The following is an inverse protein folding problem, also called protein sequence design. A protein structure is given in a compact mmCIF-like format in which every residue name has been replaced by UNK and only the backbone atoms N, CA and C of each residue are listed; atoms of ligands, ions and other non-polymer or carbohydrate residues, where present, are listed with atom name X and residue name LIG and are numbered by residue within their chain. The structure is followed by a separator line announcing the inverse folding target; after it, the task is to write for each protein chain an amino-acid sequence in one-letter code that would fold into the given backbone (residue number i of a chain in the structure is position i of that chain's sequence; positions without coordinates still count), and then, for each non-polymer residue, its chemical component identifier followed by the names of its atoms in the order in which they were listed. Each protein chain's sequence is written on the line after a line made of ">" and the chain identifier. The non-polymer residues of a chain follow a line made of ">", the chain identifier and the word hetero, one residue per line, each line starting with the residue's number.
data_IF_627485783742
#
_entry.id   IF_627485783742
#
_cell.length_a   1.000
_cell.length_b   1.000
_cell.length_c   1.000
_cell.angle_alpha   90.00
_cell.angle_beta   90.00
_cell.angle_gamma   90.00
#
_symmetry.space_group_name_H-M   'P 1'
#
loop_
_entity.id
_entity.type
_entity.pdbx_description
1 polymer ?
#
# COMPACT_ATOMS: atom_id res chain seq x y z
N UNK A 1 -17.65 -19.18 -25.91
CA UNK A 1 -17.03 -19.50 -24.58
C UNK A 1 -17.25 -19.25 -23.84
N UNK A 2 -17.33 -20.64 -22.51
CA UNK A 2 -17.42 -20.64 -21.45
C UNK A 2 -16.30 -20.11 -20.42
N UNK A 3 -16.00 -18.75 -19.34
CA UNK A 3 -15.10 -19.22 -19.01
C UNK A 3 -14.98 -19.59 -17.05
N UNK A 4 -14.20 -19.73 -16.49
CA UNK A 4 -14.48 -20.07 -15.23
C UNK A 4 -14.96 -19.28 -14.41
N UNK A 5 -15.92 -19.67 -13.75
CA UNK A 5 -17.23 -18.67 -12.53
C UNK A 5 -15.56 -17.81 -11.68
N UNK A 6 -15.13 -17.83 -11.51
CA UNK A 6 -13.90 -17.33 -10.45
C UNK A 6 -13.65 -16.03 -11.08
N UNK A 7 -13.56 -15.94 -12.88
CA UNK A 7 -13.21 -14.03 -13.34
C UNK A 7 -14.47 -13.27 -13.43
N UNK A 8 -15.46 -14.04 -13.30
CA UNK A 8 -16.67 -13.04 -13.34
C UNK A 8 -16.91 -12.08 -12.20
N UNK A 9 -16.52 -11.82 -11.04
CA UNK A 9 -16.53 -10.88 -9.85
C UNK A 9 -15.19 -9.55 -10.68
N UNK A 10 -14.18 -10.36 -11.28
CA UNK A 10 -12.75 -9.89 -11.89
C UNK A 10 -13.16 -8.08 -12.76
N UNK A 11 -14.99 -8.79 -13.46
CA UNK A 11 -15.22 -8.09 -14.90
C UNK A 11 -16.19 -6.46 -14.17
N UNK A 12 -15.88 -6.03 -13.00
CA UNK A 12 -16.45 -4.92 -12.61
C UNK A 12 -15.57 -4.24 -12.21
N UNK A 13 -15.21 -3.00 -12.76
CA UNK A 13 -13.93 -1.95 -12.56
C UNK A 13 -14.33 -1.11 -12.88
N UNK A 14 -14.48 -0.31 -11.22
CA UNK A 14 -15.49 1.02 -11.17
C UNK A 14 -14.44 1.78 -12.12
N UNK A 15 -13.11 2.18 -11.82
CA UNK A 15 -11.87 2.79 -12.31
C UNK A 15 -12.01 2.80 -14.17
N UNK A 16 -12.78 1.82 -14.91
CA UNK A 16 -13.13 1.79 -15.62
C UNK A 16 -14.21 2.70 -16.74
N UNK A 17 -14.85 3.48 -15.82
CA UNK A 17 -15.97 4.75 -15.58
C UNK A 17 -14.34 6.12 -15.78
N UNK A 18 -13.71 5.73 -14.73
CA UNK A 18 -13.38 7.12 -14.60
C UNK A 18 -11.95 7.03 -15.64
N UNK A 19 -11.47 5.89 -16.30
CA UNK A 19 -10.66 6.37 -17.36
C UNK A 19 -11.57 6.79 -18.50
N UNK A 20 -12.35 6.19 -18.43
CA UNK A 20 -13.54 6.70 -20.10
C UNK A 20 -13.59 8.34 -19.76
N UNK A 21 -13.96 8.66 -18.60
CA UNK A 21 -14.29 10.20 -18.42
C UNK A 21 -12.97 10.83 -18.41
N UNK A 22 -11.91 10.43 -18.00
CA UNK A 22 -10.42 11.24 -18.10
C UNK A 22 -10.11 10.95 -19.69
N UNK A 23 -10.85 10.16 -20.58
CA UNK A 23 -10.41 10.08 -22.35
C UNK A 23 -11.51 11.35 -22.99
N UNK A 24 -12.57 11.60 -21.99
CA UNK A 24 -13.90 12.67 -22.88
C UNK A 24 -13.33 13.69 -22.66
N UNK A 25 -12.78 14.12 -21.57
CA UNK A 25 -12.35 15.19 -20.53
C UNK A 25 -10.77 15.66 -22.06
N UNK A 26 -10.55 15.13 -22.29
CA UNK A 26 -8.66 14.83 -23.13
C UNK A 26 -9.49 15.64 -24.86
N UNK A 27 -10.26 14.38 -24.82
CA UNK A 27 -11.18 14.90 -26.63
C UNK A 27 -11.61 16.06 -26.51
N UNK A 28 -12.44 16.87 -25.49
CA UNK A 28 -12.46 17.95 -25.15
C UNK A 28 -11.64 19.01 -24.94
N UNK A 29 -10.86 19.11 -25.35
CA UNK A 29 -9.58 19.72 -25.15
C UNK A 29 -9.29 19.98 -23.72
N UNK A 30 -9.33 19.58 -22.48
CA UNK A 30 -9.39 19.94 -21.15
C UNK A 30 -7.78 19.35 -21.08
N UNK A 31 -7.07 20.36 -20.00
CA UNK A 31 -6.08 19.65 -19.84
C UNK A 31 -6.26 18.98 -18.05
N UNK A 32 -6.50 17.72 -18.10
CA UNK A 32 -6.50 16.77 -17.09
C UNK A 32 -5.29 16.72 -15.83
N UNK A 33 -6.10 16.91 -14.67
CA UNK A 33 -5.11 17.07 -13.85
C UNK A 33 -5.51 15.13 -12.98
N UNK A 34 -4.62 14.19 -12.92
CA UNK A 34 -5.31 13.30 -13.34
C UNK A 34 -4.65 13.25 -11.33
N UNK A 35 -5.35 12.73 -10.21
CA UNK A 35 -5.48 12.47 -9.08
C UNK A 35 -6.03 11.03 -8.72
N UNK A 36 -6.23 10.56 -9.65
CA UNK A 36 -7.15 9.46 -9.22
C UNK A 36 -5.85 8.00 -9.00
N UNK A 37 -5.03 8.00 -9.73
CA UNK A 37 -3.54 6.98 -9.89
C UNK A 37 -2.61 7.58 -8.45
N UNK A 38 -3.06 6.39 -7.59
CA UNK A 38 -1.79 6.12 -6.42
C UNK A 38 -0.26 5.66 -7.14
N UNK A 39 0.34 6.55 -7.95
CA UNK A 39 1.39 6.06 -8.51
C UNK A 39 2.86 6.81 -8.02
N UNK A 40 3.65 7.39 -7.19
CA UNK A 40 4.51 8.20 -7.58
C UNK A 40 4.99 8.72 -8.36
N UNK A 41 4.87 9.56 -9.01
CA UNK A 41 5.71 10.59 -9.30
C UNK A 41 7.25 11.41 -9.55
N UNK A 42 7.86 10.82 -8.65
CA UNK A 42 9.11 10.59 -8.15
C UNK A 42 9.81 9.86 -8.18
N UNK A 43 11.36 9.80 -9.00
CA UNK A 43 12.10 9.47 -9.60
C UNK A 43 12.66 8.48 -8.21
N UNK A 44 13.24 7.21 -8.84
CA UNK A 44 13.89 6.32 -7.90
C UNK A 44 15.41 6.29 -8.17
N UNK A 45 15.99 6.61 -6.88
CA UNK A 45 16.93 6.81 -6.54
C UNK A 45 18.45 6.57 -7.29
N UNK A 46 19.07 7.49 -7.94
CA UNK A 46 20.43 7.25 -9.13
C UNK A 46 21.06 5.73 -8.51
N UNK A 47 21.40 5.53 -7.59
CA UNK A 47 22.12 4.17 -6.89
C UNK A 47 21.34 2.88 -7.33
N UNK A 48 20.14 3.40 -6.87
CA UNK A 48 19.05 2.11 -7.27
C UNK A 48 18.89 1.69 -9.05
N UNK A 49 18.84 2.90 -9.73
CA UNK A 49 18.60 2.96 -11.03
C UNK A 49 20.10 2.20 -11.75
N UNK A 50 21.32 2.85 -11.25
CA UNK A 50 22.71 2.50 -11.40
C UNK A 50 23.31 1.10 -11.17
N UNK A 51 23.02 0.64 -10.06
CA UNK A 51 22.58 -1.30 -9.77
C UNK A 51 21.95 -1.64 -10.87
N UNK A 52 20.36 -1.33 -11.08
CA UNK A 52 20.12 -1.73 -12.16
C UNK A 52 20.57 -2.09 -13.86
N UNK A 53 21.36 -0.86 -14.19
CA UNK A 53 21.81 -0.49 -15.36
C UNK A 53 23.15 -1.45 -15.48
N UNK A 54 23.84 -1.41 -14.47
CA UNK A 54 24.92 -2.33 -14.15
C UNK A 54 24.59 -4.07 -14.71
N UNK A 55 23.72 -4.24 -13.75
CA UNK A 55 23.04 -5.30 -14.06
C UNK A 55 23.17 -5.80 -15.82
N UNK A 56 22.72 -4.75 -16.36
CA UNK A 56 22.11 -5.39 -17.80
C UNK A 56 23.51 -5.54 -18.64
N UNK A 57 24.40 -4.77 -18.21
CA UNK A 57 25.76 -5.26 -19.00
C UNK A 57 26.29 -6.56 -18.39
N UNK A 58 25.86 -7.33 -17.02
CA UNK A 58 26.32 -8.31 -17.04
C UNK A 58 25.56 -9.93 -17.35
N UNK A 59 26.17 -10.44 -18.09
CA UNK A 59 25.66 -12.10 -19.08
C UNK A 59 25.39 -12.66 -17.57
N UNK A 60 25.74 -12.59 -15.98
CA UNK A 60 25.44 -13.59 -15.40
C UNK A 60 24.25 -13.60 -14.45
N UNK A 61 23.48 -12.33 -14.92
CA UNK A 61 22.03 -11.79 -14.58
C UNK A 61 21.18 -12.23 -15.39
N UNK A 62 21.72 -12.75 -16.31
CA UNK A 62 20.41 -13.06 -17.85
C UNK A 62 20.37 -14.30 -17.78
N UNK A 63 20.38 -14.79 -16.84
CA UNK A 63 19.61 -16.30 -16.78
C UNK A 63 18.49 -16.74 -15.76
N UNK A 64 17.90 -17.82 -16.21
CA UNK A 64 17.28 -17.94 -14.90
C UNK A 64 17.27 -17.59 -13.33
N UNK A 65 16.66 -16.79 -12.69
CA UNK A 65 16.87 -16.78 -11.19
C UNK A 65 15.90 -17.60 -9.90
N UNK A 66 16.83 -18.94 -9.98
CA UNK A 66 16.09 -19.80 -8.83
C UNK A 66 16.09 -19.32 -7.44
N UNK A 67 15.53 -19.86 -6.82
CA UNK A 67 14.93 -19.23 -5.48
C UNK A 67 16.21 -19.21 -4.57
N UNK A 68 17.20 -20.63 -4.85
CA UNK A 68 18.33 -20.17 -4.07
C UNK A 68 19.20 -18.92 -4.32
N UNK A 69 19.62 -18.63 -5.37
CA UNK A 69 20.03 -17.24 -6.22
C UNK A 69 19.49 -15.73 -5.58
N UNK A 70 18.18 -16.12 -4.99
CA UNK A 70 17.84 -14.53 -4.10
C UNK A 70 18.36 -14.37 -2.80
N UNK A 71 19.16 -14.69 -2.10
CA UNK A 71 20.00 -15.12 -0.88
C UNK A 71 20.03 -13.53 -0.63
N UNK A 72 21.14 -13.34 -1.49
CA UNK A 72 21.58 -11.42 -0.93
C UNK A 72 20.67 -10.50 -0.57
N UNK A 73 19.23 -10.61 -1.79
CA UNK A 73 18.27 -9.72 -1.74
C UNK A 73 17.52 -10.30 -0.31
N UNK A 74 17.49 -11.51 0.04
CA UNK A 74 16.58 -11.90 1.64
C UNK A 74 17.39 -11.82 2.63
N UNK A 75 18.43 -11.91 2.81
CA UNK A 75 19.84 -11.47 3.50
C UNK A 75 19.64 -9.67 4.21
N UNK A 76 19.51 -9.00 2.53
CA UNK A 76 19.58 -7.42 2.69
C UNK A 76 18.11 -6.68 3.43
N UNK A 77 16.77 -7.32 2.76
CA UNK A 77 15.16 -7.20 3.29
C UNK A 77 15.97 -7.44 4.56
N UNK A 78 16.16 -8.77 5.59
CA UNK A 78 15.91 -9.50 6.47
C UNK A 78 17.00 -8.20 7.27
N UNK A 79 17.94 -7.34 7.00
CA UNK A 79 18.85 -6.42 7.93
C UNK A 79 18.55 -5.62 7.65
N UNK A 80 17.69 -5.07 6.49
CA UNK A 80 17.16 -3.61 6.40
C UNK A 80 15.60 -3.48 7.34
N UNK A 81 15.01 -4.89 7.58
CA UNK A 81 13.46 -5.27 8.51
C UNK A 81 14.39 -4.77 9.96
N UNK A 82 15.39 -5.69 10.90
CA UNK A 82 15.85 -5.63 11.21
C UNK A 82 16.52 -4.07 12.38
N UNK A 83 16.67 -3.36 11.09
CA UNK A 83 16.98 -1.77 11.54
C UNK A 83 16.07 -1.43 11.62
N UNK A 84 15.04 -1.22 10.81
CA UNK A 84 13.83 -0.55 11.25
C UNK A 84 13.00 -1.14 11.78
N UNK A 85 12.71 -2.31 12.51
CA UNK A 85 11.96 -2.34 13.68
C UNK A 85 12.52 -3.21 14.88
N UNK A 86 14.02 -3.49 14.54
CA UNK A 86 14.43 -4.38 15.63
C UNK A 86 14.08 -5.41 16.02
N UNK A 87 13.49 -5.75 14.71
CA UNK A 87 12.95 -7.88 15.35
C UNK A 87 13.70 -8.53 14.19
N UNK A 88 14.44 -9.33 14.38
CA UNK A 88 15.04 -10.01 13.64
C UNK A 88 14.08 -10.97 12.33
N UNK A 89 14.64 -10.91 11.76
CA UNK A 89 14.14 -12.63 10.41
C UNK A 89 15.58 -12.92 10.08
N UNK A 90 15.08 -14.02 9.88
CA UNK A 90 15.76 -15.40 9.51
C UNK A 90 15.52 -15.64 7.63
N UNK A 91 16.67 -14.88 7.26
CA UNK A 91 16.45 -14.46 5.70
C UNK A 91 16.36 -16.26 4.70
N UNK A 92 16.56 -17.10 5.06
CA UNK A 92 16.24 -18.65 4.62
C UNK A 92 14.85 -18.80 4.43
N UNK A 93 14.15 -18.47 5.79
CA UNK A 93 12.83 -18.98 6.39
C UNK A 93 11.50 -18.01 6.30
N UNK A 94 11.86 -17.21 6.49
CA UNK A 94 11.16 -15.97 6.84
C UNK A 94 10.95 -14.83 5.94
N UNK A 95 11.45 -14.64 4.40
CA UNK A 95 11.48 -14.05 3.29
C UNK A 95 11.68 -14.73 2.36
N UNK A 96 10.83 -13.80 1.34
CA UNK A 96 10.64 -14.37 0.24
C UNK A 96 10.33 -12.51 -0.53
N UNK A 97 11.01 -12.67 -1.54
CA UNK A 97 11.05 -12.13 -3.10
C UNK A 97 10.19 -12.04 -3.69
N UNK A 98 9.36 -11.24 -3.77
CA UNK A 98 7.75 -10.57 -4.91
C UNK A 98 8.03 -9.62 -6.01
N UNK A 99 7.18 -10.11 -7.04
CA UNK A 99 6.72 -9.13 -8.29
C UNK A 99 6.22 -7.88 -7.92
N UNK A 100 6.70 -7.06 -6.58
CA UNK A 100 5.40 -5.97 -5.68
C UNK A 100 4.51 -7.10 -5.07
N UNK A 101 4.24 -6.26 -3.83
CA UNK A 101 3.31 -6.66 -2.61
C UNK A 101 2.53 -7.43 -3.17
N UNK A 102 1.68 -7.01 -4.54
CA UNK A 102 0.44 -7.34 -4.89
C UNK A 102 0.34 -9.00 -5.69
N UNK A 103 1.60 -9.39 -5.92
CA UNK A 103 2.03 -10.88 -5.80
C UNK A 103 1.47 -11.42 -4.78
N UNK A 104 1.96 -11.27 -3.32
CA UNK A 104 1.94 -12.02 -2.41
C UNK A 104 0.29 -11.80 -2.15
N UNK A 105 -0.58 -10.72 -2.04
CA UNK A 105 -1.88 -10.59 -1.70
C UNK A 105 -2.46 -11.17 -2.44
N UNK A 106 -1.91 -11.81 -4.06
CA UNK A 106 -2.53 -12.21 -5.10
C UNK A 106 -2.62 -13.66 -4.84
N UNK A 107 -1.45 -14.62 -4.07
CA UNK A 107 -1.00 -15.89 -4.52
C UNK A 107 -0.97 -16.23 -2.89
N UNK A 108 -1.25 -15.79 -1.85
CA UNK A 108 -1.28 -16.32 -0.69
C UNK A 108 -2.88 -16.65 -0.86
N UNK A 109 -3.89 -16.42 -1.14
CA UNK A 109 -4.92 -16.81 -0.91
C UNK A 109 -5.22 -18.21 -1.65
N UNK A 110 -4.02 -18.28 -2.39
CA UNK A 110 -4.46 -19.90 -3.34
C UNK A 110 -3.53 -20.73 -2.48
N UNK A 111 -2.96 -20.49 -1.70
CA UNK A 111 -1.80 -21.46 -0.59
C UNK A 111 -3.29 -21.57 0.40
N UNK A 112 -3.99 -20.73 1.08
CA UNK A 112 -4.95 -20.69 2.39
C UNK A 112 -6.10 -20.95 2.19
N UNK A 113 -6.75 -20.72 0.74
CA UNK A 113 -7.89 -21.10 0.91
C UNK A 113 -8.58 -22.13 0.03
N UNK A 114 -9.42 -22.62 0.54
CA UNK A 114 -10.29 -23.85 -0.62
C UNK A 114 -11.82 -22.91 -1.13
N UNK A 115 -11.70 -23.29 -2.01
CA UNK A 115 -13.34 -22.69 -2.45
C UNK A 115 -14.36 -23.05 -1.59
N UNK A 116 -14.90 -21.79 -1.23
CA UNK A 116 -15.67 -21.51 0.01
C UNK A 116 -15.43 -21.35 1.42
N UNK A 117 -14.25 -21.13 1.45
CA UNK A 117 -13.38 -20.66 2.95
C UNK A 117 -14.08 -19.15 2.44
N UNK A 118 -14.17 -18.49 4.09
CA UNK A 118 -14.17 -17.13 3.89
C UNK A 118 -12.72 -16.37 4.50
N UNK A 119 -12.48 -15.05 3.38
CA UNK A 119 -11.03 -14.25 3.97
C UNK A 119 -11.58 -12.83 4.34
N UNK A 120 -11.61 -12.74 5.86
CA UNK A 120 -12.14 -10.91 6.14
C UNK A 120 -11.45 -9.99 6.05
N UNK A 121 -11.90 -8.94 4.98
CA UNK A 121 -11.08 -8.08 4.35
C UNK A 121 -11.92 -6.74 4.31
N UNK A 122 -10.80 -5.96 4.69
CA UNK A 122 -11.20 -4.64 4.80
C UNK A 122 -12.23 -3.84 3.79
N UNK A 123 -13.50 -2.89 3.84
CA UNK A 123 -14.63 -2.10 3.39
C UNK A 123 -14.68 -1.38 3.73
N UNK A 124 -14.12 0.16 3.09
CA UNK A 124 -13.13 0.12 1.89
C UNK A 124 -12.01 -0.35 1.98
N UNK A 125 -11.64 -1.38 1.11
CA UNK A 125 -10.16 -1.67 1.13
C UNK A 125 -9.43 -1.34 -0.21
N UNK A 126 -8.38 -2.48 -0.57
CA UNK A 126 -7.34 -2.33 -1.99
C UNK A 126 -8.32 -3.40 -2.99
N UNK A 127 -8.67 -3.59 -3.94
CA UNK A 127 -9.37 -3.81 -4.86
C UNK A 127 -8.25 -5.41 -4.87
N UNK A 128 -7.23 -5.24 -5.45
CA UNK A 128 -5.98 -6.54 -5.03
C UNK A 128 -6.45 -7.54 -4.16
N UNK A 129 -7.16 -7.07 -2.75
CA UNK A 129 -7.14 -8.15 -1.45
C UNK A 129 -8.46 -9.23 -2.07
N UNK A 130 -9.51 -8.67 -2.51
CA UNK A 130 -10.66 -9.41 -3.09
C UNK A 130 -10.09 -9.89 -4.72
N UNK A 131 -9.54 -9.31 -5.22
CA UNK A 131 -8.89 -10.21 -6.58
C UNK A 131 -8.16 -11.75 -6.04
N UNK A 132 -7.53 -11.56 -5.13
CA UNK A 132 -6.39 -13.01 -4.56
C UNK A 132 -7.68 -13.90 -4.02
N UNK A 133 -8.35 -13.38 -3.35
CA UNK A 133 -9.88 -14.08 -2.87
C UNK A 133 -10.31 -14.92 -3.71
N UNK A 134 -11.12 -13.89 -4.94
CA UNK A 134 -11.91 -14.80 -6.01
C UNK A 134 -10.87 -15.96 -6.75
N UNK A 135 -9.90 -15.38 -7.36
CA UNK A 135 -9.18 -16.24 -7.60
C UNK A 135 -8.82 -17.60 -6.72
N UNK A 136 -8.74 -17.57 -6.09
CA UNK A 136 -8.42 -18.82 -5.01
C UNK A 136 -9.95 -19.71 -5.10
N UNK A 137 -11.11 -18.72 -5.37
CA UNK A 137 -12.79 -19.55 -5.12
C UNK A 137 -13.56 -19.22 -3.89
N UNK A 138 -12.39 -18.40 -3.13
CA UNK A 138 -12.33 -18.18 -1.63
C UNK A 138 -13.91 -16.94 -1.94
N UNK A 139 -14.83 -16.97 -0.49
CA UNK A 139 -15.85 -15.98 -0.15
C UNK A 139 -15.22 -14.96 0.74
N UNK A 140 -15.63 -13.77 0.57
CA UNK A 140 -15.24 -12.54 1.01
C UNK A 140 -16.60 -11.98 2.31
N UNK A 141 -15.77 -11.65 3.67
CA UNK A 141 -16.52 -11.09 4.25
C UNK A 141 -16.08 -9.93 4.66
N UNK A 142 -16.75 -8.29 3.97
CA UNK A 142 -16.40 -7.15 4.49
C UNK A 142 -16.30 -6.91 6.04
N UNK A 143 -15.28 -6.39 6.28
CA UNK A 143 -14.87 -5.75 7.58
C UNK A 143 -15.22 -4.20 7.75
N UNK A 144 -16.09 -3.41 7.65
CA UNK A 144 -16.58 -2.02 7.41
C UNK A 144 -15.47 -1.68 8.04
N UNK A 145 -15.23 -0.30 7.80
CA UNK A 145 -14.57 0.79 8.57
C UNK A 145 -14.89 2.16 8.07
N UNK A 146 -15.34 2.59 9.46
CA UNK A 146 -16.25 3.68 9.69
C UNK A 146 -15.91 5.04 10.72
N UNK A 147 -15.48 5.93 10.25
CA UNK A 147 -15.19 6.97 10.61
C UNK A 147 -15.13 7.27 12.47
N UNK A 148 -16.17 7.04 12.34
CA UNK A 148 -16.75 6.99 14.32
C UNK A 148 -15.33 5.90 14.80
N UNK A 149 -15.52 4.57 13.84
CA UNK A 149 -14.06 4.12 14.95
C UNK A 149 -12.82 4.13 14.35
N UNK A 150 -12.37 5.34 13.90
CA UNK A 150 -11.13 5.56 13.11
C UNK A 150 -10.75 5.01 12.34
N UNK A 151 -11.60 4.40 11.36
CA UNK A 151 -11.79 3.31 10.41
C UNK A 151 -10.42 2.15 10.85
N UNK A 152 -10.87 1.38 11.97
CA UNK A 152 -10.54 0.18 12.28
C UNK A 152 -11.82 -0.77 12.46
N UNK A 153 -11.52 -1.95 12.18
CA UNK A 153 -12.65 -3.20 12.06
C UNK A 153 -13.29 -3.17 13.41
N UNK A 154 -14.34 -3.50 13.70
CA UNK A 154 -14.45 -4.19 15.06
C UNK A 154 -14.93 -5.48 14.99
N UNK A 155 -13.61 -6.33 15.59
CA UNK A 155 -13.56 -8.01 14.99
C UNK A 155 -14.62 -8.23 15.84
N UNK A 156 -15.32 -8.22 16.91
CA UNK A 156 -16.70 -8.78 17.83
C UNK A 156 -17.35 -8.90 17.00
N UNK A 157 -17.96 -7.81 15.99
CA UNK A 157 -19.30 -7.76 15.08
C UNK A 157 -18.49 -8.85 13.83
N UNK A 158 -17.78 -9.85 13.78
CA UNK A 158 -18.07 -10.57 12.77
C UNK A 158 -18.66 -11.96 13.23
N UNK A 159 -19.68 -12.51 12.38
CA UNK A 159 -20.27 -13.53 13.20
C UNK A 159 -19.93 -14.71 13.43
N UNK A 160 -19.84 -15.62 14.21
CA UNK A 160 -19.50 -17.03 14.59
C UNK A 160 -19.46 -17.55 13.50
N UNK A 161 -20.46 -17.71 12.77
CA UNK A 161 -21.09 -18.43 11.87
C UNK A 161 -20.12 -18.31 10.60
N UNK A 162 -19.42 -16.97 10.30
CA UNK A 162 -18.34 -16.93 9.39
C UNK A 162 -17.27 -17.35 9.90
N UNK A 163 -16.87 -17.04 11.35
CA UNK A 163 -15.37 -17.21 11.52
C UNK A 163 -14.89 -18.71 11.92
N UNK A 164 -16.26 -19.71 11.87
CA UNK A 164 -16.51 -20.84 11.99
C UNK A 164 -15.69 -21.46 10.47
N UNK A 165 -15.61 -20.51 9.39
CA UNK A 165 -15.06 -20.81 7.68
C UNK A 165 -14.68 -20.11 7.75
N UNK A 166 -13.85 -19.16 8.20
CA UNK A 166 -12.54 -17.81 7.91
C UNK A 166 -11.47 -19.09 7.86
N UNK A 167 -10.51 -18.44 7.02
CA UNK A 167 -9.13 -18.71 7.24
C UNK A 167 -8.20 -17.62 6.78
N UNK A 168 -8.22 -16.75 6.43
CA UNK A 168 -7.64 -15.73 6.84
C UNK A 168 -8.11 -14.36 6.86
N UNK A 169 -7.60 -13.33 7.78
CA UNK A 169 -7.95 -11.55 7.53
C UNK A 169 -6.83 -10.81 7.13
N UNK A 170 -7.32 -10.30 6.26
CA UNK A 170 -6.24 -9.25 5.52
C UNK A 170 -6.28 -7.54 6.45
N UNK A 171 -5.24 -7.10 6.95
CA UNK A 171 -5.00 -5.52 7.24
C UNK A 171 -4.06 -4.91 6.44
N UNK A 172 -4.31 -3.58 6.04
CA UNK A 172 -3.48 -3.01 5.53
C UNK A 172 -3.31 -1.67 6.30
N UNK A 173 -2.35 -1.20 7.03
CA UNK A 173 -2.13 0.33 7.79
C UNK A 173 -0.79 0.58 7.64
N UNK A 174 -0.53 1.52 7.27
CA UNK A 174 -1.47 2.60 7.21
C UNK A 174 -2.08 2.45 5.95
N UNK A 175 -3.53 2.82 5.75
CA UNK A 175 -4.69 2.44 4.84
C UNK A 175 -4.47 3.25 3.82
N UNK A 176 -5.43 1.90 2.63
CA UNK A 176 -5.27 2.68 1.31
C UNK A 176 -7.10 2.48 1.13
N UNK A 177 -7.81 3.22 0.98
CA UNK A 177 -8.06 4.79 0.64
C UNK A 177 -8.07 5.52 2.09
N UNK A 178 -8.48 5.09 3.22
CA UNK A 178 -8.87 5.76 4.25
C UNK A 178 -7.51 6.98 5.20
N UNK A 179 -6.59 6.73 4.60
CA UNK A 179 -5.07 6.85 4.99
C UNK A 179 -5.05 6.89 6.78
N UNK A 180 -5.85 6.31 7.37
CA UNK A 180 -5.66 5.84 8.47
C UNK A 180 -4.59 5.29 9.26
N UNK A 181 -3.88 5.15 10.21
CA UNK A 181 -2.55 4.22 10.92
C UNK A 181 -3.49 3.47 12.29
N UNK A 182 -3.28 1.95 12.66
CA UNK A 182 -3.39 1.48 13.39
C UNK A 182 -3.01 1.41 14.70
N UNK A 183 -2.81 1.33 15.61
CA UNK A 183 -1.93 1.54 16.75
C UNK A 183 -1.81 0.11 17.12
N UNK A 184 -0.36 -0.16 17.95
CA UNK A 184 0.08 -1.12 18.14
C UNK A 184 -1.46 -2.10 19.32
N UNK A 185 -2.27 -2.09 20.16
CA UNK A 185 -2.45 -1.94 20.86
C UNK A 185 -4.10 -2.53 19.42
N UNK A 186 -4.41 -2.24 18.40
CA UNK A 186 -5.01 -2.80 17.93
C UNK A 186 -4.49 -4.40 17.26
N UNK A 187 -2.99 -3.50 16.54
CA UNK A 187 -2.61 -5.54 16.43
C UNK A 187 -2.23 -6.44 17.24
N UNK A 188 -2.00 -6.01 18.20
CA UNK A 188 -2.03 -6.75 19.24
C UNK A 188 -3.58 -7.79 19.84
N UNK A 189 -4.69 -7.25 19.86
CA UNK A 189 -5.93 -7.47 19.65
C UNK A 189 -6.22 -8.12 18.31
N UNK A 190 -5.41 -7.89 16.97
CA UNK A 190 -6.07 -8.42 15.93
C UNK A 190 -5.23 -9.87 16.12
N UNK A 191 -3.63 -10.11 16.31
CA UNK A 191 -3.02 -10.84 16.26
C UNK A 191 -3.45 -11.55 17.58
N UNK A 192 -4.06 -11.62 18.58
CA UNK A 192 -4.93 -12.71 20.04
C UNK A 192 -6.28 -13.36 19.43
N UNK A 193 -6.83 -12.51 18.68
CA UNK A 193 -8.12 -12.45 17.70
C UNK A 193 -7.77 -14.18 16.62
N UNK A 194 -7.07 -13.77 15.89
CA UNK A 194 -6.58 -14.74 14.40
C UNK A 194 -6.02 -16.19 15.22
N UNK A 195 -5.29 -15.61 16.39
CA UNK A 195 -4.56 -16.73 16.85
C UNK A 195 -5.93 -17.82 17.92
N UNK A 196 -6.60 -17.18 18.53
CA UNK A 196 -7.59 -17.70 19.22
C UNK A 196 -8.48 -18.30 17.85
N UNK A 197 -8.92 -18.28 16.93
CA UNK A 197 -9.76 -18.56 15.69
C UNK A 197 -8.89 -19.17 14.38
N UNK A 198 -7.90 -19.42 14.42
CA UNK A 198 -6.90 -20.19 14.04
C UNK A 198 -6.72 -19.51 12.57
N UNK A 199 -6.59 -18.36 12.39
CA UNK A 199 -6.61 -17.36 11.34
C UNK A 199 -5.22 -16.79 10.68
N UNK A 200 -5.03 -16.89 9.55
CA UNK A 200 -3.94 -16.90 9.00
C UNK A 200 -3.91 -15.05 8.50
N UNK A 201 -3.15 -14.10 9.50
CA UNK A 201 -2.92 -12.81 9.66
C UNK A 201 -2.09 -12.42 8.46
N UNK A 202 -2.60 -11.10 7.41
CA UNK A 202 -1.86 -10.63 6.29
C UNK A 202 -2.12 -9.24 6.68
N UNK A 203 -0.99 -8.42 6.88
CA UNK A 203 -0.68 -7.36 6.78
C UNK A 203 0.01 -6.63 5.51
N UNK A 204 -0.30 -6.37 4.54
CA UNK A 204 0.08 -5.65 3.31
C UNK A 204 0.15 -3.82 3.43
N UNK A 205 1.26 -3.85 3.68
CA UNK A 205 2.57 -2.62 4.55
C UNK A 205 2.83 -1.72 3.04
N UNK A 206 2.04 -0.94 2.00
CA UNK A 206 2.92 -0.70 1.56
C UNK A 206 3.38 1.09 1.78
N UNK A 207 3.04 1.31 3.08
CA UNK A 207 3.01 2.96 3.31
C UNK A 207 3.94 2.85 4.53
N UNK A 208 4.91 1.82 4.98
CA UNK A 208 5.61 1.65 5.95
C UNK A 208 6.18 3.03 6.37
N UNK A 209 6.80 3.71 5.26
CA UNK A 209 7.52 4.77 5.73
C UNK A 209 6.87 6.74 5.40
N UNK A 210 5.37 6.23 4.85
CA UNK A 210 4.71 7.63 4.23
C UNK A 210 4.20 7.39 5.31
N UNK A 211 4.68 8.31 6.42
CA UNK A 211 3.95 8.59 7.78
C UNK A 211 4.18 9.96 8.19
N UNK A 212 3.67 11.08 8.63
CA UNK A 212 3.97 12.50 8.83
C UNK A 212 4.26 13.16 10.07
N UNK A 213 5.10 13.24 10.57
CA UNK A 213 5.16 13.75 11.48
C UNK A 213 4.59 15.37 11.82
N UNK A 214 3.88 15.79 12.24
CA UNK A 214 3.07 17.45 12.38
C UNK A 214 3.85 17.66 13.66
N UNK A 215 4.45 17.07 14.72
CA UNK A 215 4.89 17.45 15.91
C UNK A 215 5.79 18.63 15.62
N UNK A 216 6.40 19.07 14.69
CA UNK A 216 7.50 19.56 14.70
C UNK A 216 7.92 20.45 13.37
N UNK A 217 6.04 20.90 13.45
CA UNK A 217 6.20 21.63 11.90
C UNK A 217 6.48 23.25 12.29
N UNK A 218 6.59 23.55 13.33
CA UNK A 218 7.43 24.72 13.55
C UNK A 218 8.61 25.44 14.06
N UNK A 219 9.38 24.22 14.17
CA UNK A 219 10.73 24.24 14.17
C UNK A 219 11.69 24.47 13.02
N UNK A 220 12.28 25.00 12.43
CA UNK A 220 13.30 25.15 11.63
C UNK A 220 14.30 24.00 11.67
N UNK A 221 14.40 22.87 11.39
CA UNK A 221 15.66 22.03 10.93
C UNK A 221 16.37 22.83 10.18
N UNK A 222 17.16 23.90 10.82
CA UNK A 222 18.67 23.54 9.47
C UNK A 222 19.45 22.57 9.17
N UNK A 223 19.28 22.13 8.21
CA UNK A 223 20.33 20.83 7.82
C UNK A 223 21.50 21.29 8.09
N UNK A 224 21.87 20.42 9.30
CA UNK A 224 23.52 20.80 9.14
C UNK A 224 23.87 19.27 8.06
N UNK A 225 25.26 19.70 7.30
CA UNK A 225 25.71 18.70 6.51
C UNK A 225 26.25 17.66 7.29
N UNK A 226 25.93 16.62 7.38
CA UNK A 226 26.07 15.41 8.12
C UNK A 226 26.92 14.87 7.35
N UNK A 227 28.41 14.59 8.48
CA UNK A 227 29.83 13.73 7.85
C UNK A 227 29.38 12.08 7.49
N UNK A 228 29.96 12.48 6.29
CA UNK A 228 29.57 11.38 5.39
C UNK A 228 30.49 10.03 5.78
N UNK A 229 30.76 10.07 7.34
CA UNK A 229 31.55 8.95 7.65
C UNK A 229 30.88 8.06 8.62
N UNK A 230 29.64 8.62 9.24
CA UNK A 230 28.60 7.69 9.77
C UNK A 230 27.06 7.51 9.14
N UNK A 231 27.23 6.63 8.56
CA UNK A 231 25.89 6.40 7.65
C UNK A 231 25.30 5.20 8.20
N UNK A 232 25.16 4.93 9.67
CA UNK A 232 24.19 4.13 10.46
C UNK A 232 22.65 5.04 10.17
N UNK A 233 21.41 4.10 9.69
CA UNK A 233 20.44 4.30 9.89
C UNK A 233 20.04 4.81 11.40
N UNK A 234 19.83 6.33 11.87
CA UNK A 234 19.35 6.34 13.43
C UNK A 234 18.64 4.99 13.72
N UNK A 235 19.22 3.99 14.13
CA UNK A 235 18.26 3.01 13.91
C UNK A 235 17.94 2.15 15.74
N UNK A 236 18.26 3.12 16.36
CA UNK A 236 18.47 3.29 18.06
C UNK A 236 17.95 4.19 18.61
N UNK A 237 17.45 5.06 18.09
CA UNK A 237 16.17 6.27 17.87
C UNK A 237 15.03 5.71 18.11
N UNK A 238 14.35 5.62 19.76
CA UNK A 238 13.50 5.41 20.49
C UNK A 238 12.79 6.34 19.91
N UNK A 239 12.79 7.54 19.82
CA UNK A 239 12.18 8.79 19.24
C UNK A 239 11.99 8.44 17.50
N UNK A 240 12.43 8.18 16.97
CA UNK A 240 12.38 7.99 15.22
C UNK A 240 11.50 7.00 15.52
N UNK A 241 11.24 5.44 16.17
CA UNK A 241 10.42 4.69 16.19
C UNK A 241 9.22 4.90 16.50
N UNK A 242 8.93 5.58 17.17
CA UNK A 242 7.62 6.38 17.74
C UNK A 242 6.62 7.25 16.74
N UNK A 243 7.64 7.69 15.25
CA UNK A 243 6.97 8.32 14.03
C UNK A 243 6.58 7.09 12.74
N UNK A 244 7.19 5.75 13.45
CA UNK A 244 6.74 5.26 11.82
C UNK A 244 5.42 4.18 12.42
N UNK A 245 4.72 4.12 11.00
CA UNK A 245 3.50 3.43 11.65
C UNK A 245 4.04 1.58 12.25
N UNK A 246 3.65 1.18 13.00
CA UNK A 246 3.77 0.18 13.48
C UNK A 246 3.65 -1.38 12.51
N UNK A 247 4.49 -2.04 13.15
CA UNK A 247 4.57 -3.39 11.78
C UNK A 247 4.10 -4.40 12.74
N UNK A 248 3.32 -5.45 11.69
CA UNK A 248 2.49 -6.36 12.75
C UNK A 248 3.27 -7.10 14.03
N UNK A 249 4.49 -7.53 13.41
CA UNK A 249 5.78 -8.28 14.24
C UNK A 249 6.22 -7.52 15.57
N UNK A 250 5.25 -6.67 15.90
CA UNK A 250 6.14 -5.59 16.89
C UNK A 250 4.71 -6.15 18.23
N UNK A 251 3.57 -6.57 17.41
CA UNK A 251 2.54 -7.54 17.78
C UNK A 251 2.70 -9.12 17.72
N UNK A 252 3.16 -9.37 16.84
CA UNK A 252 3.51 -11.17 16.78
C UNK A 252 4.83 -11.58 16.54
N UNK A 253 5.71 -11.05 18.06
CA UNK A 253 6.88 -11.57 17.73
C UNK A 253 7.82 -12.83 17.43
N UNK A 254 7.10 -13.62 17.60
CA UNK A 254 7.09 -15.39 17.31
C UNK A 254 6.26 -15.45 15.85
N UNK A 255 5.83 -14.41 14.95
CA UNK A 255 5.87 -14.95 13.61
C UNK A 255 4.67 -16.31 13.56
N UNK A 256 3.91 -16.29 14.56
CA UNK A 256 2.73 -17.33 15.17
C UNK A 256 1.89 -17.18 13.91
N UNK A 257 1.30 -16.46 13.38
CA UNK A 257 0.00 -16.47 12.68
C UNK A 257 0.22 -15.57 11.30
N UNK A 258 1.20 -14.15 11.48
CA UNK A 258 1.40 -13.26 10.54
C UNK A 258 2.21 -13.03 9.47
N UNK A 259 1.99 -12.98 8.62
CA UNK A 259 2.82 -12.54 7.06
C UNK A 259 2.97 -11.03 6.52
N UNK A 260 3.55 -10.26 6.38
CA UNK A 260 3.59 -8.69 6.00
C UNK A 260 3.89 -9.10 4.83
N UNK A 261 3.53 -7.86 3.83
CA UNK A 261 3.75 -7.66 2.16
C UNK A 261 3.99 -6.36 2.43
N UNK A 262 5.63 -6.24 1.96
CA UNK A 262 6.41 -4.72 1.48
C UNK A 262 6.40 -4.64 0.07
N UNK A 263 6.65 -3.60 -0.63
CA UNK A 263 6.85 -2.82 -1.69
C UNK A 263 7.43 -1.60 -1.46
N UNK A 264 8.74 -1.84 -2.65
CA UNK A 264 9.65 -0.66 -3.17
C UNK A 264 9.15 0.56 -3.72
N UNK A 265 7.49 0.53 -4.26
CA UNK A 265 6.61 1.28 -4.88
C UNK A 265 6.47 2.55 -4.74
N UNK A 266 6.12 2.26 -3.45
CA UNK A 266 6.23 3.86 -2.46
C UNK A 266 7.26 4.64 -1.67
N UNK A 267 8.02 4.03 -1.05
CA UNK A 267 8.66 5.06 -0.16
C UNK A 267 10.21 4.62 -1.10
N UNK A 268 10.73 4.08 -2.13
CA UNK A 268 11.75 4.10 -2.88
C UNK A 268 11.44 4.54 -4.38
N UNK A 269 9.84 4.78 -4.53
CA UNK A 269 9.52 5.40 -5.88
C UNK A 269 9.79 4.09 -7.55
N UNK A 270 9.52 3.09 -7.17
CA UNK A 270 10.00 1.89 -8.04
C UNK A 270 8.80 1.15 -8.38
N UNK A 271 7.72 2.05 -8.66
CA UNK A 271 6.55 1.43 -8.65
C UNK A 271 6.17 0.26 -10.18
N UNK A 272 7.03 1.33 -11.24
CA UNK A 272 7.28 0.36 -12.35
C UNK A 272 8.29 -1.13 -12.36
N UNK A 273 9.18 -0.92 -11.46
CA UNK A 273 10.19 -2.33 -11.42
C UNK A 273 9.08 -3.40 -11.03
N UNK A 274 8.53 -3.63 -10.50
CA UNK A 274 7.63 -4.11 -9.89
C UNK A 274 8.76 -5.40 -8.68
N UNK A 275 9.04 -4.89 -7.71
CA UNK A 275 9.68 -5.30 -6.91
C UNK A 275 9.08 -5.35 -5.48
N UNK A 276 9.02 -5.90 -4.63
CA UNK A 276 8.82 -5.98 -2.95
C UNK A 276 9.26 -7.45 -2.33
N UNK A 277 8.46 -7.62 -1.35
CA UNK A 277 9.13 -9.01 -0.26
C UNK A 277 7.89 -9.24 0.66
N UNK A 278 7.92 -10.66 0.93
CA UNK A 278 6.90 -11.00 1.73
C UNK A 278 7.65 -11.17 3.08
N UNK A 279 7.71 -11.31 4.16
CA UNK A 279 8.66 -11.56 5.66
C UNK A 279 7.25 -11.70 6.87
N UNK A 280 7.78 -13.09 7.34
CA UNK A 280 7.05 -13.59 8.12
C UNK A 280 6.93 -15.04 8.66
N UNK A 281 5.99 -15.56 9.23
CA UNK A 281 5.78 -17.24 9.62
C UNK A 281 6.43 -17.86 8.45
N UNK A 282 7.22 -18.55 8.87
CA UNK A 282 8.15 -19.60 7.81
C UNK A 282 6.98 -20.44 6.89
N UNK A 283 6.40 -21.35 7.44
CA UNK A 283 5.19 -22.04 6.95
C UNK A 283 4.45 -21.48 5.76
N UNK A 284 3.93 -20.54 6.11
CA UNK A 284 3.35 -19.25 5.08
C UNK A 284 3.99 -18.72 4.07
N UNK A 285 5.57 -18.76 4.21
CA UNK A 285 6.54 -18.22 2.94
C UNK A 285 6.68 -19.40 2.81
N UNK A 286 7.15 -20.76 2.76
CA UNK A 286 7.16 -21.71 2.29
C UNK A 286 5.73 -22.17 1.45
N UNK A 287 4.75 -22.08 1.99
CA UNK A 287 3.38 -21.69 0.91
C UNK A 287 3.22 -20.82 -0.50
N UNK A 288 3.63 -19.70 0.19
CA UNK A 288 3.35 -18.83 -0.68
C UNK A 288 4.41 -19.25 -1.53
N UNK A 289 5.48 -19.70 -1.62
CA UNK A 289 7.44 -19.84 -2.43
C UNK A 289 6.50 -21.27 -2.96
N UNK A 290 5.55 -21.89 -2.88
CA UNK A 290 5.17 -22.94 -3.66
C UNK A 290 4.59 -22.44 -4.61
N UNK A 291 3.77 -21.63 -4.49
CA UNK A 291 2.63 -21.31 -5.36
C UNK A 291 3.07 -20.31 -6.62
N UNK A 292 4.08 -19.18 -6.01
CA UNK A 292 5.22 -18.52 -6.77
C UNK A 292 5.98 -19.60 -7.81
N UNK A 293 6.11 -20.45 -7.20
CA UNK A 293 7.16 -21.50 -8.68
C UNK A 293 6.07 -22.05 -9.09
N UNK A 294 5.17 -22.24 -9.11
CA UNK A 294 4.15 -22.92 -10.89
C UNK A 294 3.35 -21.86 -11.55
N UNK A 295 3.50 -20.19 -10.92
CA UNK A 295 2.65 -19.21 -11.16
C UNK A 295 3.80 -18.52 -12.12
N UNK A 296 4.51 -17.88 -11.32
CA UNK A 296 5.60 -16.36 -12.04
C UNK A 296 6.91 -16.62 -11.60
N UNK A 297 7.38 -17.95 -11.38
CA UNK A 297 9.04 -17.98 -10.24
C UNK A 297 9.43 -16.30 -10.03
N UNK A 298 10.43 -16.00 -10.70
CA UNK A 298 11.41 -14.93 -10.14
C UNK A 298 11.48 -13.56 -11.11
N UNK A 299 11.68 -12.59 -11.16
CA UNK A 299 12.13 -11.61 -12.02
C UNK A 299 13.24 -11.95 -12.26
N UNK A 300 14.22 -10.90 -13.20
CA UNK A 300 15.05 -10.52 -13.33
C UNK A 300 15.66 -9.84 -12.36
N UNK A 301 16.93 -10.64 -12.17
CA UNK A 301 18.14 -10.78 -11.43
C UNK A 301 18.40 -8.72 -11.10
N UNK A 302 18.32 -8.01 -11.85
CA UNK A 302 18.80 -6.98 -12.45
C UNK A 302 17.92 -6.23 -11.47
N UNK A 303 16.77 -6.49 -11.33
CA UNK A 303 15.85 -6.32 -10.15
C UNK A 303 15.80 -5.96 -9.02
N UNK A 304 16.11 -6.97 -8.67
CA UNK A 304 16.89 -7.61 -7.30
C UNK A 304 17.66 -7.04 -6.83
N UNK A 305 18.99 -6.93 -7.87
CA UNK A 305 20.21 -6.00 -7.45
C UNK A 305 19.95 -4.21 -7.13
N UNK A 306 19.12 -4.04 -7.94
CA UNK A 306 18.05 -2.24 -7.58
C UNK A 306 18.17 -2.50 -6.20
N UNK A 307 16.66 -3.41 -5.45
CA UNK A 307 16.21 -3.53 -4.34
C UNK A 307 16.92 -3.89 -3.67
N UNK A 308 17.73 -4.51 -3.65
CA UNK A 308 19.35 -4.79 -2.61
C UNK A 308 19.84 -3.42 -2.65
N UNK A 309 20.50 -2.50 -2.81
CA UNK A 309 20.79 -0.93 -3.69
C UNK A 309 19.73 0.21 -2.60
N UNK A 310 18.50 -0.11 -2.94
CA UNK A 310 17.47 0.53 -1.88
C UNK A 310 17.53 0.09 -0.91
N UNK A 311 17.70 -1.36 0.15
CA UNK A 311 17.78 -1.77 1.26
C UNK A 311 18.90 -1.34 1.97
N UNK A 312 20.18 -1.36 1.54
CA UNK A 312 21.73 -0.99 2.15
C UNK A 312 22.34 0.02 1.36
N UNK A 313 21.94 0.96 0.69
CA UNK A 313 21.93 2.15 0.33
C UNK A 313 21.65 3.29 0.88
N UNK A 314 21.68 4.42 0.84
CA UNK A 314 21.36 5.90 1.64
C UNK A 314 19.60 6.20 1.27
N UNK A 315 19.11 6.10 2.70
CA UNK A 315 17.74 6.75 2.75
C UNK A 315 17.52 8.29 2.91
N UNK A 316 18.41 8.88 2.49
CA UNK A 316 17.78 10.73 2.17
C UNK A 316 16.71 10.25 1.46
N UNK A 317 17.14 9.79 0.32
CA UNK A 317 15.60 10.06 -0.48
C UNK A 317 14.25 9.47 -0.02
N UNK A 318 14.38 8.26 0.63
CA UNK A 318 13.04 8.05 1.32
C UNK A 318 12.50 8.97 1.88
N UNK A 319 13.36 9.53 3.04
CA UNK A 319 12.94 11.30 3.71
C UNK A 319 12.54 12.30 2.81
N UNK A 320 13.16 12.68 2.05
CA UNK A 320 12.92 13.41 1.02
C UNK A 320 11.40 13.06 0.14
N UNK A 321 11.18 12.32 -0.40
CA UNK A 321 9.55 11.73 -0.68
C UNK A 321 8.54 11.71 0.50
N UNK A 322 9.27 11.61 2.06
CA UNK A 322 8.17 12.02 2.78
C UNK A 322 7.98 13.45 2.85
N UNK A 323 8.58 14.02 3.05
CA UNK A 323 8.83 15.58 3.09
C UNK A 323 7.84 16.38 1.94
N UNK A 324 8.10 15.65 1.02
CA UNK A 324 7.22 16.32 -0.29
C UNK A 324 5.77 15.76 -0.39
N UNK A 325 5.72 13.99 0.02
CA UNK A 325 3.89 13.89 0.44
C UNK A 325 3.57 14.91 1.10
N UNK A 326 4.55 15.27 2.43
CA UNK A 326 3.65 15.96 3.27
C UNK A 326 3.60 17.58 3.08
N UNK A 327 3.99 18.15 2.17
CA UNK A 327 4.97 19.42 1.96
C UNK A 327 3.09 19.27 0.56
N UNK A 328 2.81 18.31 -0.10
CA UNK A 328 1.98 18.43 -0.73
C UNK A 328 0.29 18.04 -0.59
N UNK A 329 0.26 17.02 0.60
CA UNK A 329 -0.90 17.34 1.59
C UNK A 329 -1.08 18.19 2.13
N UNK A 330 -0.10 19.31 2.67
CA UNK A 330 -0.24 20.32 3.41
C UNK A 330 -0.88 21.39 2.34
N UNK A 331 -0.52 21.91 1.17
CA UNK A 331 -0.91 22.88 0.28
C UNK A 331 -2.57 22.19 -0.46
N UNK A 332 -2.82 21.07 -0.55
CA UNK A 332 -4.10 20.75 -0.76
C UNK A 332 -5.13 20.75 0.09
N UNK A 333 -4.84 19.79 1.07
CA UNK A 333 -5.70 20.06 2.28
C UNK A 333 -6.27 21.97 2.95
N UNK A 334 -5.02 22.70 2.96
CA UNK A 334 -5.43 24.07 3.16
C UNK A 334 -6.00 24.94 1.76
N UNK A 335 -6.24 24.05 0.44
CA UNK A 335 -7.01 24.79 -0.30
C UNK A 335 -8.01 24.01 -0.13
N UNK A 336 -8.65 22.86 -0.27
CA UNK A 336 -9.63 22.30 0.35
C UNK A 336 -10.43 22.93 1.35
N UNK A 337 -10.07 23.57 2.45
CA UNK A 337 -10.56 24.16 4.06
C UNK A 337 -10.63 25.42 3.00
N UNK A 338 -10.12 26.31 2.39
CA UNK A 338 -10.06 27.65 1.54
C UNK A 338 -11.41 28.03 0.96
N UNK A 339 -11.60 26.56 0.06
CA UNK A 339 -13.04 26.83 -0.58
C UNK A 339 -14.39 26.09 0.10
N UNK A 340 -13.90 25.97 1.53
CA UNK A 340 -15.18 25.50 2.84
C UNK A 340 -15.36 24.06 2.18
N UNK A 341 -14.63 22.94 1.70
CA UNK A 341 -14.65 21.90 1.96
C UNK A 341 -13.45 20.86 2.94
N UNK A 342 -13.82 21.16 4.22
CA UNK A 342 -13.27 20.86 5.55
C UNK A 342 -12.93 19.07 5.33
N UNK A 343 -12.08 18.65 5.45
CA UNK A 343 -11.25 17.15 5.29
C UNK A 343 -10.41 17.13 6.32
N UNK A 344 -10.59 15.99 6.83
CA UNK A 344 -9.28 15.27 7.75
C UNK A 344 -7.80 15.09 7.21
N UNK A 345 -6.76 16.11 7.97
CA UNK A 345 -5.56 16.20 7.58
C UNK A 345 -4.79 14.64 7.73
N UNK A 346 -4.61 13.92 6.90
CA UNK A 346 -4.07 12.45 6.76
C UNK A 346 -2.92 12.89 7.57
N UNK A 347 -2.72 11.87 8.44
CA UNK A 347 -1.07 11.61 9.06
C UNK A 347 -0.73 10.47 8.29
N UNK A 348 -0.80 9.93 7.45
CA UNK A 348 -0.06 9.20 6.71
C UNK A 348 -0.39 8.66 5.28
N UNK A 349 0.41 8.28 4.62
CA UNK A 349 0.05 7.86 3.06
C UNK A 349 0.32 8.90 2.00
N UNK A 350 -0.06 8.67 0.74
CA UNK A 350 -0.21 10.19 -0.37
C UNK A 350 -1.65 10.12 -1.09
N UNK A 351 -2.36 9.99 0.06
CA UNK A 351 -3.63 10.05 -0.34
C UNK A 351 -4.62 11.37 0.73
N UNK A 352 -5.50 12.36 0.17
CA UNK A 352 -6.75 12.62 0.83
C UNK A 352 -8.42 11.81 0.85
N UNK A 353 -8.86 11.27 1.80
CA UNK A 353 -9.52 10.28 1.61
C UNK A 353 -10.67 11.27 2.35
N UNK A 354 -11.98 12.18 1.06
CA UNK A 354 -12.35 13.25 1.56
C UNK A 354 -14.13 13.36 1.59
N UNK A 355 -14.74 13.10 2.55
CA UNK A 355 -16.30 13.09 2.68
C UNK A 355 -16.99 13.53 1.49
N UNK A 356 -17.66 13.34 0.74
CA UNK A 356 -18.70 14.03 -0.47
C UNK A 356 -19.26 15.20 0.71
N UNK A 357 -19.36 16.02 -0.29
CA UNK A 357 -20.42 17.55 0.29
C UNK A 357 -22.05 16.96 -0.20
N UNK A 358 -23.18 17.40 0.41
CA UNK A 358 -24.32 17.04 -0.69
C UNK A 358 -24.45 18.28 -2.11
N UNK A 359 -24.57 17.68 -2.79
CA UNK A 359 -25.83 16.18 -2.90
C UNK A 359 -25.40 15.38 -3.21
N UNK A 360 -23.89 15.17 -3.36
CA UNK A 360 -22.94 13.99 -3.74
C UNK A 360 -22.93 12.74 -2.82
N UNK A 361 -23.25 12.84 -2.11
CA UNK A 361 -23.31 11.50 -0.14
C UNK A 361 -23.21 10.56 -0.89
N UNK A 362 -23.91 9.99 -1.83
CA UNK A 362 -24.62 8.52 -1.94
C UNK A 362 -23.97 8.15 -3.96
N UNK A 363 -23.57 8.99 -4.52
CA UNK A 363 -22.90 8.91 -5.51
C UNK A 363 -21.72 9.13 -5.94
N UNK A 364 -20.32 9.00 -5.38
CA UNK A 364 -19.34 8.53 -5.86
C UNK A 364 -18.81 8.69 -7.11
N UNK A 365 -19.27 7.82 -7.71
CA UNK A 365 -19.06 7.07 -9.32
C UNK A 365 -19.43 8.44 -10.34
N UNK A 366 -20.84 9.05 -10.21
CA UNK A 366 -21.39 10.08 -10.42
C UNK A 366 -20.13 11.44 -10.16
N UNK A 367 -20.23 11.61 -8.94
CA UNK A 367 -19.32 12.70 -8.90
C UNK A 367 -18.04 12.68 -9.20
N UNK A 368 -17.14 11.96 -9.34
CA UNK A 368 -15.55 11.62 -9.97
C UNK A 368 -15.95 11.99 -11.62
N UNK A 369 -16.89 11.09 -11.74
CA UNK A 369 -17.24 11.32 -13.65
C UNK A 369 -17.41 12.27 -14.12
N UNK A 370 -18.47 13.41 -13.31
CA UNK A 370 -18.62 14.41 -13.73
C UNK A 370 -17.46 15.47 -13.28
N UNK A 371 -16.88 15.95 -12.67
CA UNK A 371 -15.79 16.28 -12.43
C UNK A 371 -14.96 16.44 -13.09
N UNK A 372 -14.23 14.84 -13.39
CA UNK A 372 -13.20 14.45 -14.85
C UNK A 372 -13.79 15.63 -15.64
N UNK A 373 -15.19 15.29 -16.16
CA UNK A 373 -15.68 15.93 -17.37
C UNK A 373 -16.07 17.27 -17.63
N UNK A 374 -15.83 18.04 -16.25
CA UNK A 374 -16.56 20.01 -16.46
C UNK A 374 -15.61 20.36 -16.06
N UNK A 375 -14.20 19.55 -15.14
CA UNK A 375 -13.44 21.01 -14.55
C UNK A 375 -11.58 20.16 -14.98
N UNK A 376 -11.99 18.72 -15.40
CA UNK A 376 -10.64 18.62 -16.04
C UNK A 376 -9.71 17.73 -14.84
N UNK A 377 -10.38 17.72 -13.55
CA UNK A 377 -9.92 16.89 -12.35
C UNK A 377 -10.51 15.61 -12.18
N UNK A 378 -9.64 14.57 -12.29
CA UNK A 378 -9.84 13.04 -12.36
C UNK A 378 -9.93 12.52 -10.77
N UNK A 379 -10.15 11.98 -10.13
CA UNK A 379 -10.16 11.63 -8.97
C UNK A 379 -11.01 10.07 -8.70
N UNK A 380 -10.65 8.85 -7.74
CA UNK A 380 -11.45 8.05 -7.52
C UNK A 380 -12.64 7.40 -6.29
N UNK A 381 -13.78 7.48 -7.08
CA UNK A 381 -14.35 7.25 -6.31
C UNK A 381 -14.47 6.25 -4.93
N UNK A 382 -15.06 6.34 -4.18
CA UNK A 382 -14.92 5.79 -2.92
C UNK A 382 -15.65 4.35 -2.27
N UNK A 383 -16.77 4.29 -3.92
CA UNK A 383 -17.44 2.89 -4.58
C UNK A 383 -16.73 1.97 -5.12
N UNK A 384 -15.43 2.88 -5.65
CA UNK A 384 -14.13 1.57 -5.97
C UNK A 384 -13.53 1.01 -5.29
N UNK A 385 -13.93 1.07 -3.86
CA UNK A 385 -12.72 0.65 -2.70
C UNK A 385 -13.41 -0.37 -1.62
N UNK A 386 -14.63 -0.53 -2.17
CA UNK A 386 -16.01 -1.29 -1.56
C UNK A 386 -17.19 -0.40 -0.96
N UNK A 387 -18.43 -1.25 -0.20
CA UNK A 387 -19.80 -0.40 -0.24
C UNK A 387 -19.29 0.23 0.79
N UNK A 388 -18.51 0.20 2.36
CA UNK A 388 -18.51 1.66 2.91
C UNK A 388 -17.72 2.55 2.65
N UNK A 389 -17.01 2.29 1.46
CA UNK A 389 -16.13 3.56 0.52
C UNK A 389 -17.75 4.52 0.10
N UNK A 390 -18.54 4.30 -0.66
CA UNK A 390 -19.78 5.10 -0.46
C UNK A 390 -19.70 6.72 0.29
N UNK A 391 -20.19 7.49 -0.35
CA UNK A 391 -20.16 8.58 0.13
C UNK A 391 -18.73 9.69 0.49
N UNK A 392 -17.69 9.20 -0.24
CA UNK A 392 -15.89 9.43 -0.19
C UNK A 392 -15.69 9.88 -1.49
N UNK A 393 -14.64 10.43 -1.53
CA UNK A 393 -13.58 10.06 -2.66
C UNK A 393 -11.94 10.31 -2.29
N UNK A 394 -10.89 9.80 -3.58
CA UNK A 394 -9.86 9.59 -2.74
C UNK A 394 -9.22 10.31 -3.56
N UNK A 395 -8.30 11.47 -3.50
CA UNK A 395 -7.25 12.33 -4.43
C UNK A 395 -6.03 11.78 -3.68
N UNK A 396 -5.14 11.30 -4.88
CA UNK A 396 -4.05 10.84 -5.25
C UNK A 396 -3.00 12.18 -4.71
N UNK A 397 -1.93 12.50 -3.71
CA UNK A 397 -1.40 13.61 -3.74
C UNK A 397 0.29 13.38 -4.90
N UNK A 398 0.37 13.51 -6.05
CA UNK A 398 0.96 12.94 -7.40
C UNK A 398 1.17 14.04 -7.70
N UNK A 399 0.97 15.28 -7.58
CA UNK A 399 1.31 16.57 -8.40
C UNK A 399 1.65 17.74 -7.56
N UNK A 400 2.72 18.56 -8.58
CA UNK A 400 3.12 19.89 -7.71
C UNK A 400 1.95 20.49 -6.69
N UNK A 401 2.14 21.04 -5.42
CA UNK A 401 1.57 22.04 -4.64
C UNK A 401 0.91 22.93 -5.38
N UNK A 402 1.32 23.22 -6.42
CA UNK A 402 1.05 24.32 -6.68
C UNK A 402 -0.33 23.79 -8.22
N UNK A 403 0.11 22.72 -8.81
CA UNK A 403 -0.93 21.87 -9.61
C UNK A 403 -2.03 21.14 -8.80
N UNK A 404 -2.21 20.93 -7.71
CA UNK A 404 -3.20 20.22 -6.46
C UNK A 404 -3.92 21.83 -6.03
N UNK A 405 -2.92 22.71 -5.86
CA UNK A 405 -3.92 24.30 -5.63
C UNK A 405 -5.10 24.83 -6.70
N UNK A 406 -4.25 24.52 -8.00
CA UNK A 406 -5.21 24.59 -9.24
C UNK A 406 -6.03 23.58 -9.67
N UNK A 407 -6.14 22.46 -8.92
CA UNK A 407 -7.17 21.30 -8.85
C UNK A 407 -8.38 21.61 -8.29
N UNK A 408 -7.95 22.08 -6.71
CA UNK A 408 -8.69 22.74 -5.76
C UNK A 408 -9.86 24.10 -6.46
N UNK A 409 -8.84 25.14 -6.73
CA UNK A 409 -9.48 26.03 -7.53
C UNK A 409 -10.68 25.78 -8.50
N UNK A 410 -10.29 24.48 -9.79
CA UNK A 410 -10.94 24.04 -10.90
C UNK A 410 -12.60 23.09 -10.08
N UNK A 411 -12.13 22.32 -9.01
CA UNK A 411 -13.13 21.64 -7.69
C UNK A 411 -13.90 22.75 -7.31
N UNK A 412 -13.62 24.23 -7.11
CA UNK A 412 -14.15 24.83 -6.50
C UNK A 412 -15.64 25.38 -7.46
N UNK A 413 -15.04 25.88 -8.96
CA UNK A 413 -16.25 25.74 -9.74
C UNK A 413 -17.31 24.74 -10.25
N UNK A 414 -16.77 23.64 -9.64
CA UNK A 414 -17.84 22.07 -9.93
C UNK A 414 -19.30 22.35 -9.05
#
# INVERSE_FOLDING_TARGET
>A
MQFAKRIEPLKFNVFAAMDRAKAQARAAGQNVIDLSLGSSDLPAAAHITDAIARSLSDSKTHGYLLFNGTRDFREAAACWYEKKFGISVNPETEVLPLIGSQEGTAHLPLAVLNPGDFALLLDPGYPSHAGGVHLAGGQIYPMPLLSENAFLPILEDIPTAVLAQSKMMVLSYPHNPTTAIAPLAFFEKAVAFCREHGLVLVHDFPYVDLVFDDRNSGSKIEAQPLDMRDQALPGNDEEYRKLMAPSIFMADRDKSVAIEFFTLSKSYSMGGFRVGCAIGNSELIAALRQVKAAVDFNQYRGILNGAISAFTGPQDTVRTSVETFRKRRDAFVNALQGIGWLVPVPEATMYVWAKLPEPWAEDSVKFCTQLAQNTGVAASPGAGFGKSGEGYVRFALVESPAILEAAVRKIAEF
#
